data_IF_243822611363
#
_entry.id   IF_243822611363
#
_cell.length_a   1.000
_cell.length_b   1.000
_cell.length_c   1.000
_cell.angle_alpha   90.00
_cell.angle_beta   90.00
_cell.angle_gamma   90.00
#
_symmetry.space_group_name_H-M   'P 1'
#
loop_
_entity.id
_entity.type
_entity.pdbx_description
1 polymer ?
#
# COMPACT_ATOMS: atom_id res chain seq x y z
N UNK A 1 32.41 -6.03 -4.59
CA UNK A 1 30.86 -5.73 -3.29
C UNK A 1 30.18 -4.26 -3.71
N UNK A 2 30.30 -4.04 -4.85
CA UNK A 2 29.68 -2.73 -5.25
C UNK A 2 28.19 -3.75 -6.12
N UNK A 3 28.06 -4.85 -6.74
CA UNK A 3 27.17 -5.65 -7.53
C UNK A 3 25.96 -6.27 -6.68
N UNK A 4 26.58 -6.58 -5.09
CA UNK A 4 25.23 -7.17 -4.59
C UNK A 4 24.47 -6.20 -4.22
N UNK A 5 24.60 -4.86 -3.46
CA UNK A 5 23.88 -3.57 -3.40
C UNK A 5 23.12 -3.46 -4.31
N UNK A 6 23.76 -3.36 -5.77
CA UNK A 6 23.10 -3.09 -6.99
C UNK A 6 21.54 -3.98 -7.28
N UNK A 7 21.72 -5.22 -7.22
CA UNK A 7 20.84 -6.34 -7.15
C UNK A 7 19.51 -6.04 -5.80
N UNK A 8 20.52 -6.02 -5.21
CA UNK A 8 18.92 -5.47 -3.86
C UNK A 8 17.93 -4.23 -4.17
N UNK A 9 18.83 -3.19 -4.65
CA UNK A 9 18.21 -2.04 -5.18
C UNK A 9 17.30 -2.29 -6.38
N UNK A 10 17.68 -3.09 -7.43
CA UNK A 10 16.10 -3.10 -8.34
C UNK A 10 15.13 -3.93 -8.40
N UNK A 11 14.79 -5.01 -6.21
CA UNK A 11 13.83 -4.82 -6.43
C UNK A 11 12.63 -4.16 -5.60
N UNK A 12 13.20 -2.77 -5.66
CA UNK A 12 12.51 -1.60 -4.95
C UNK A 12 12.26 -0.58 -6.11
N UNK A 13 12.07 -1.20 -7.42
CA UNK A 13 11.17 0.05 -8.63
C UNK A 13 10.25 -0.68 -9.03
N UNK A 14 9.46 0.17 -8.63
CA UNK A 14 7.92 -0.02 -8.83
C UNK A 14 7.65 0.24 -10.43
N UNK A 15 7.36 -0.41 -10.99
CA UNK A 15 7.08 -0.39 -12.41
C UNK A 15 6.02 0.57 -13.04
N UNK A 16 6.24 1.54 -13.70
CA UNK A 16 5.33 2.62 -14.23
C UNK A 16 3.74 2.46 -14.47
N UNK A 17 3.96 1.21 -14.92
CA UNK A 17 2.72 0.40 -15.37
C UNK A 17 2.06 0.67 -14.47
N UNK A 18 2.38 -0.70 -13.48
CA UNK A 18 1.80 -0.59 -12.42
C UNK A 18 1.12 0.50 -11.34
N UNK A 19 1.94 1.68 -11.57
CA UNK A 19 1.55 2.93 -10.80
C UNK A 19 0.77 3.80 -11.44
N UNK A 20 0.20 3.37 -12.77
CA UNK A 20 -0.57 3.77 -13.40
C UNK A 20 -1.74 3.07 -13.24
N UNK A 21 -1.94 1.66 -13.30
CA UNK A 21 -3.05 0.94 -12.78
C UNK A 21 -3.63 1.26 -11.70
N UNK A 22 -2.31 1.67 -10.45
CA UNK A 22 -3.11 2.05 -9.12
C UNK A 22 -3.36 3.54 -9.42
N UNK A 23 -3.08 4.04 -9.77
CA UNK A 23 -3.58 5.43 -10.27
C UNK A 23 -5.13 5.71 -10.63
N UNK A 24 -5.73 4.63 -11.77
CA UNK A 24 -6.81 4.32 -12.29
C UNK A 24 -8.02 3.96 -10.85
N UNK A 25 -7.59 3.66 -9.98
CA UNK A 25 -8.66 3.01 -8.53
C UNK A 25 -8.35 3.99 -7.61
N UNK A 26 -7.52 5.25 -7.41
CA UNK A 26 -7.17 6.28 -6.27
C UNK A 26 -8.55 7.34 -5.94
N UNK A 27 -8.99 7.62 -4.90
CA UNK A 27 -9.96 8.59 -5.08
C UNK A 27 -9.70 10.37 -5.67
N UNK A 28 -11.09 10.52 -6.10
CA UNK A 28 -11.15 11.71 -6.11
C UNK A 28 -11.57 12.69 -4.93
N UNK A 29 -10.44 13.64 -4.52
CA UNK A 29 -11.35 14.33 -3.59
C UNK A 29 -11.87 15.52 -4.10
N UNK A 30 -12.72 15.67 -2.94
CA UNK A 30 -13.50 16.93 -3.24
C UNK A 30 -12.99 18.07 -2.74
N UNK A 31 -12.03 18.25 -1.72
CA UNK A 31 -11.45 19.36 -1.77
C UNK A 31 -10.39 19.85 -2.43
N UNK A 32 -10.41 21.22 -1.80
CA UNK A 32 -8.92 21.99 -3.00
C UNK A 32 -7.59 21.69 -2.48
N UNK A 33 -7.70 21.21 -0.94
CA UNK A 33 -6.26 21.03 -0.57
C UNK A 33 -6.47 19.48 0.60
N UNK A 34 -5.03 18.88 -0.35
CA UNK A 34 -5.06 17.30 0.41
C UNK A 34 -4.26 16.93 0.51
N UNK A 35 -3.78 16.24 2.05
CA UNK A 35 -2.63 15.70 2.95
C UNK A 35 -2.63 14.43 2.51
N UNK A 36 -1.10 13.99 2.32
CA UNK A 36 -0.47 13.03 1.38
C UNK A 36 0.67 12.27 2.38
N UNK A 37 0.28 11.24 2.80
CA UNK A 37 2.04 10.70 3.44
C UNK A 37 2.37 9.17 2.80
N UNK A 38 3.52 9.57 1.59
CA UNK A 38 4.04 8.46 1.49
C UNK A 38 5.23 8.00 2.86
N UNK A 39 5.25 6.77 3.50
CA UNK A 39 5.64 6.49 4.66
C UNK A 39 6.63 6.01 4.51
N UNK A 40 7.28 5.34 3.32
CA UNK A 40 8.72 4.86 3.50
C UNK A 40 9.02 4.74 1.52
N UNK A 41 9.73 5.76 1.43
CA UNK A 41 9.66 6.81 0.04
C UNK A 41 10.81 6.10 -0.49
N UNK A 42 11.98 6.00 -0.33
CA UNK A 42 12.84 5.01 -1.24
C UNK A 42 13.29 5.63 -2.07
N UNK A 43 12.86 5.74 -3.91
CA UNK A 43 13.19 6.61 -4.67
C UNK A 43 12.32 7.10 -5.31
N UNK A 44 11.22 7.29 -4.50
CA UNK A 44 10.03 8.46 -4.73
C UNK A 44 9.27 8.25 -6.18
N UNK A 45 9.31 7.12 -6.18
CA UNK A 45 9.00 6.29 -7.49
C UNK A 45 7.28 6.62 -7.83
N UNK A 46 6.29 7.15 -6.43
CA UNK A 46 4.69 7.61 -6.51
C UNK A 46 4.68 9.18 -6.86
N UNK A 47 5.65 9.53 -6.29
CA UNK A 47 5.99 11.04 -6.90
C UNK A 47 5.22 11.81 -7.84
N UNK A 48 6.24 11.68 -8.78
CA UNK A 48 5.66 12.12 -9.95
C UNK A 48 4.22 11.98 -10.12
N UNK A 49 3.99 10.84 -10.16
CA UNK A 49 2.06 10.26 -10.30
C UNK A 49 1.59 11.18 -9.51
N UNK A 50 1.64 11.12 -8.19
CA UNK A 50 0.80 11.78 -7.55
C UNK A 50 0.74 13.30 -7.80
N UNK A 51 1.90 13.84 -8.19
CA UNK A 51 1.62 15.44 -8.50
C UNK A 51 0.91 15.49 -10.10
N UNK A 52 0.82 14.41 -10.75
CA UNK A 52 -0.37 14.69 -12.09
C UNK A 52 -1.39 14.01 -11.64
N UNK A 53 -1.95 12.87 -10.83
CA UNK A 53 -2.92 12.59 -10.84
C UNK A 53 -4.16 13.81 -9.78
N UNK A 54 -3.31 14.23 -9.16
CA UNK A 54 -3.85 15.68 -8.18
C UNK A 54 -3.48 17.16 -8.23
N UNK A 55 -3.41 17.27 -9.85
CA UNK A 55 -2.64 18.22 -10.60
C UNK A 55 -3.61 19.57 -10.39
N UNK A 56 -5.04 19.21 -9.85
CA UNK A 56 -5.69 20.35 -10.15
C UNK A 56 -6.16 20.54 -8.73
N UNK A 57 -5.45 19.95 -7.37
CA UNK A 57 -5.51 20.24 -5.46
C UNK A 57 -3.74 20.98 -5.37
N UNK A 58 -3.99 21.86 -4.37
CA UNK A 58 -3.16 21.98 -3.51
C UNK A 58 -2.61 20.79 -2.64
N UNK A 59 -1.05 20.04 -2.76
CA UNK A 59 -1.00 19.06 -2.23
C UNK A 59 -0.12 19.16 -1.23
N UNK A 60 -0.19 19.08 0.11
CA UNK A 60 0.98 18.59 1.36
C UNK A 60 1.43 17.57 1.58
N UNK A 61 2.36 17.07 0.85
CA UNK A 61 3.00 15.94 0.89
C UNK A 61 3.88 15.18 1.93
N UNK A 62 3.75 14.73 2.77
CA UNK A 62 5.07 14.20 3.60
C UNK A 62 5.62 12.88 3.04
N UNK A 63 6.70 12.73 3.28
CA UNK A 63 8.00 11.63 2.62
C UNK A 63 8.95 11.36 3.67
N UNK A 64 8.95 10.13 4.15
CA UNK A 64 9.38 9.41 5.24
C UNK A 64 10.16 8.48 4.95
N UNK A 65 11.77 8.56 5.48
CA UNK A 65 12.17 7.58 4.91
C UNK A 65 13.46 7.11 6.33
N UNK A 66 13.60 5.76 6.63
CA UNK A 66 14.67 5.52 7.48
C UNK A 66 15.85 6.08 7.39
N UNK A 67 16.47 6.33 5.65
CA UNK A 67 17.34 6.32 5.24
C UNK A 67 17.67 7.87 4.76
N UNK A 68 18.62 9.11 5.57
CA UNK A 68 18.72 10.56 5.12
C UNK A 68 19.15 10.70 3.93
N UNK A 69 20.27 9.84 3.21
CA UNK A 69 20.85 10.07 1.94
C UNK A 69 19.75 9.72 0.77
N UNK A 70 18.34 9.13 1.33
CA UNK A 70 17.95 9.20 0.31
C UNK A 70 16.62 10.41 0.15
N UNK A 71 16.56 10.96 1.61
CA UNK A 71 15.64 12.29 2.08
C UNK A 71 16.43 13.04 0.81
N UNK A 72 18.03 13.71 1.06
CA UNK A 72 18.88 14.18 0.64
C UNK A 72 18.69 14.39 -0.64
N UNK A 73 18.51 13.08 -1.18
CA UNK A 73 18.62 12.98 -3.08
C UNK A 73 16.91 13.61 -3.62
N UNK A 74 16.27 12.42 -2.53
CA UNK A 74 14.84 13.46 -3.22
C UNK A 74 14.81 15.03 -3.15
N UNK A 75 15.09 15.69 -1.85
CA UNK A 75 15.23 16.81 -2.15
C UNK A 75 15.88 18.11 -3.18
N UNK A 76 17.35 17.16 -3.63
CA UNK A 76 17.88 17.64 -4.90
C UNK A 76 17.42 17.54 -5.94
N UNK A 77 16.63 16.83 -6.11
CA UNK A 77 15.59 15.80 -7.40
C UNK A 77 14.47 16.81 -7.48
N UNK A 78 13.75 17.28 -6.64
CA UNK A 78 12.23 18.00 -6.48
C UNK A 78 12.49 19.47 -5.76
N UNK A 79 13.27 19.61 -5.37
CA UNK A 79 13.04 21.03 -4.45
C UNK A 79 13.28 22.18 -5.83
N UNK A 80 14.06 21.91 -6.50
CA UNK A 80 14.45 23.30 -7.42
C UNK A 80 13.08 22.79 -8.99
N UNK A 81 12.35 22.01 -8.99
CA UNK A 81 11.12 21.62 -10.02
C UNK A 81 10.05 21.36 -9.92
N UNK A 82 9.48 21.54 -8.23
CA UNK A 82 8.38 20.81 -7.95
C UNK A 82 7.12 22.06 -8.21
N UNK A 83 6.38 21.36 -8.50
CA UNK A 83 4.86 21.93 -9.23
C UNK A 83 4.60 22.78 -8.08
N UNK A 84 3.72 24.14 -8.75
CA UNK A 84 3.82 25.19 -7.90
C UNK A 84 2.23 24.42 -6.33
N UNK A 85 1.55 23.87 -7.30
CA UNK A 85 0.95 23.30 -6.26
C UNK A 85 1.16 22.34 -5.11
N UNK A 86 2.29 21.70 -4.92
CA UNK A 86 2.77 20.65 -4.45
C UNK A 86 3.95 21.53 -3.37
N UNK A 87 3.60 21.46 -1.86
CA UNK A 87 4.91 21.03 -0.88
C UNK A 87 5.44 19.60 -0.43
N UNK A 88 6.37 19.43 -0.36
CA UNK A 88 7.14 18.32 0.25
C UNK A 88 7.54 18.73 1.61
N UNK A 89 6.77 17.90 2.32
CA UNK A 89 8.05 17.61 3.71
C UNK A 89 8.90 16.51 3.93
N UNK A 90 9.79 16.62 4.52
CA UNK A 90 11.11 15.07 4.60
C UNK A 90 10.83 15.16 5.57
N UNK A 91 11.00 13.97 6.14
CA UNK A 91 11.12 13.22 7.68
C UNK A 91 11.67 12.09 7.58
N UNK A 92 12.83 12.58 8.38
CA UNK A 92 13.97 10.96 8.33
C UNK A 92 13.34 10.75 9.95
N UNK A 93 12.54 9.75 10.08
CA UNK A 93 12.29 8.55 10.73
C UNK A 93 11.66 7.18 10.44
N UNK A 94 11.69 6.71 11.46
CA UNK A 94 10.86 5.29 11.57
C UNK A 94 9.16 5.25 11.40
N UNK A 95 8.50 5.19 10.27
CA UNK A 95 7.31 5.24 10.13
C UNK A 95 6.21 5.26 11.17
N UNK A 96 6.74 3.62 11.79
CA UNK A 96 6.16 3.39 12.83
C UNK A 96 6.00 3.68 14.18
N UNK A 97 7.38 4.28 13.80
CA UNK A 97 7.02 5.46 15.27
C UNK A 97 7.28 6.93 15.11
N UNK A 98 6.85 7.50 13.89
CA UNK A 98 6.48 8.92 13.33
C UNK A 98 4.76 9.07 14.23
N UNK A 99 4.48 9.89 14.36
CA UNK A 99 3.32 10.50 14.98
C UNK A 99 2.81 11.64 14.26
N UNK A 100 1.73 11.37 13.57
CA UNK A 100 0.78 12.52 12.60
C UNK A 100 -1.11 12.83 12.46
N UNK A 101 -0.76 13.60 12.58
CA UNK A 101 -2.52 13.74 12.56
C UNK A 101 -3.40 12.96 11.30
N UNK A 102 -4.33 12.45 11.34
CA UNK A 102 -5.30 11.54 9.88
C UNK A 102 -5.24 12.59 8.92
N UNK A 103 -4.28 11.36 8.21
CA UNK A 103 -4.14 12.55 6.29
C UNK A 103 -5.32 11.97 5.79
N UNK A 104 -5.46 12.17 4.17
CA UNK A 104 -6.24 12.15 3.23
C UNK A 104 -5.90 11.04 2.83
N UNK A 105 -4.71 10.43 2.09
CA UNK A 105 -4.03 9.45 1.62
C UNK A 105 -3.04 9.03 2.42
N UNK A 106 -3.20 7.63 2.37
CA UNK A 106 -1.55 7.15 2.34
C UNK A 106 -0.91 6.17 1.41
N UNK A 107 -0.16 6.09 0.85
CA UNK A 107 0.08 5.56 -0.56
C UNK A 107 1.77 4.78 -0.26
N UNK A 108 2.16 4.00 -0.79
CA UNK A 108 3.62 3.66 -1.18
C UNK A 108 3.54 1.76 -1.01
N UNK A 109 4.63 1.78 -1.33
CA UNK A 109 5.07 0.40 -1.49
C UNK A 109 6.06 0.05 0.27
N UNK A 110 5.50 -0.04 0.74
CA UNK A 110 6.48 -0.94 1.75
C UNK A 110 7.30 -1.65 1.60
N UNK A 111 8.57 -1.73 2.70
CA UNK A 111 9.27 -2.63 2.74
C UNK A 111 8.90 -4.54 2.90
N UNK A 112 9.05 -5.07 2.05
CA UNK A 112 8.55 -6.57 2.43
C UNK A 112 9.23 -7.30 3.69
N UNK A 113 9.87 -6.67 4.43
CA UNK A 113 11.15 -7.20 5.26
C UNK A 113 10.40 -7.93 6.57
N UNK A 114 11.05 -9.08 6.06
CA UNK A 114 10.56 -9.98 7.82
C UNK A 114 11.51 -9.49 8.57
N UNK A 115 10.69 -8.72 9.96
CA UNK A 115 11.64 -8.62 11.07
C UNK A 115 11.49 -10.04 12.10
N UNK A 116 13.21 -9.57 12.42
CA UNK A 116 13.17 -10.70 13.90
C UNK A 116 12.23 -10.63 14.84
N UNK A 117 12.30 -11.39 16.10
CA UNK A 117 11.17 -11.73 17.18
C UNK A 117 11.36 -10.36 17.93
N UNK A 118 12.75 -10.11 18.24
CA UNK A 118 12.76 -8.52 19.21
C UNK A 118 12.56 -7.60 18.29
N UNK A 119 12.77 -7.14 17.14
CA UNK A 119 12.71 -6.23 16.53
C UNK A 119 11.01 -5.85 15.85
N UNK A 120 10.11 -7.06 15.41
CA UNK A 120 8.79 -6.45 15.45
C UNK A 120 8.09 -6.66 16.80
N UNK A 121 8.68 -7.18 17.55
CA UNK A 121 7.70 -6.76 19.59
C UNK A 121 7.34 -5.63 19.89
N UNK A 122 7.90 -4.03 19.50
CA UNK A 122 7.61 -3.04 19.54
C UNK A 122 6.32 -2.80 18.55
N UNK A 123 6.46 -3.12 17.55
CA UNK A 123 5.74 -2.88 16.26
C UNK A 123 4.19 -3.69 16.36
N UNK A 124 4.58 -5.10 17.44
CA UNK A 124 3.12 -5.91 17.59
C UNK A 124 2.12 -5.09 18.56
N UNK A 125 2.80 -4.53 19.49
CA UNK A 125 1.68 -4.00 20.37
C UNK A 125 1.29 -2.97 19.86
N UNK A 126 1.35 -2.24 18.47
CA UNK A 126 1.02 -0.61 18.27
C UNK A 126 -0.02 -1.35 17.10
N UNK A 127 -0.16 -2.85 16.93
CA UNK A 127 -0.85 -3.34 15.82
C UNK A 127 -2.01 -4.37 16.40
N UNK A 128 -3.14 -4.58 15.59
CA UNK A 128 -4.03 -5.54 16.07
C UNK A 128 -4.00 -7.05 15.62
N UNK A 129 -2.74 -7.04 14.89
CA UNK A 129 -1.88 -8.25 14.48
C UNK A 129 -1.04 -8.21 14.87
N UNK A 130 -1.12 -8.88 16.40
CA UNK A 130 0.45 -9.60 17.08
C UNK A 130 1.00 -10.78 16.75
N UNK A 131 1.18 -11.39 15.88
CA UNK A 131 1.55 -12.50 15.04
C UNK A 131 2.36 -12.19 14.15
N UNK A 132 2.03 -11.05 13.38
CA UNK A 132 2.78 -10.50 12.29
C UNK A 132 4.60 -10.41 12.40
N UNK A 133 5.46 -10.71 11.40
CA UNK A 133 6.83 -10.33 11.61
C UNK A 133 6.91 -9.17 10.22
N UNK A 134 6.06 -9.33 9.43
CA UNK A 134 6.56 -8.59 8.30
C UNK A 134 6.34 -7.00 8.53
N UNK A 135 7.31 -5.87 8.16
CA UNK A 135 7.13 -4.58 7.94
C UNK A 135 6.20 -3.89 7.21
N UNK A 136 5.81 -4.49 6.09
CA UNK A 136 4.63 -4.03 5.14
C UNK A 136 3.23 -4.10 6.33
N UNK A 137 3.10 -5.01 6.19
CA UNK A 137 1.85 -5.31 7.32
C UNK A 137 1.60 -4.26 8.77
N UNK A 138 2.84 -4.06 9.11
CA UNK A 138 2.48 -3.07 9.95
C UNK A 138 2.47 -1.97 9.80
N UNK A 139 3.05 -1.09 8.67
CA UNK A 139 2.95 -0.03 8.25
C UNK A 139 1.45 0.19 7.41
N UNK A 140 0.68 -1.15 7.12
CA UNK A 140 -0.60 -1.11 6.61
C UNK A 140 -1.68 -0.84 7.67
N UNK A 141 -1.67 -1.26 8.52
CA UNK A 141 -2.55 -1.40 9.76
C UNK A 141 -2.45 0.16 10.12
N UNK A 142 -0.86 0.48 10.99
CA UNK A 142 -1.00 2.14 10.87
C UNK A 142 -1.51 2.91 10.06
N UNK A 143 -1.11 2.64 8.71
CA UNK A 143 -2.22 4.25 8.16
C UNK A 143 -3.54 3.63 7.56
N UNK A 144 -3.94 2.46 7.97
CA UNK A 144 -5.92 2.39 7.90
C UNK A 144 -6.23 3.26 9.01
N UNK A 145 -5.52 3.21 10.57
CA UNK A 145 -5.73 4.23 11.26
C UNK A 145 -5.71 5.04 11.11
N UNK A 146 -4.80 5.59 10.18
CA UNK A 146 -4.19 6.79 10.37
C UNK A 146 -4.43 8.02 8.99
N UNK A 147 -5.15 7.66 7.88
CA UNK A 147 -5.70 7.79 6.90
C UNK A 147 -7.28 7.95 6.72
N UNK A 148 -7.80 8.69 5.70
CA UNK A 148 -9.20 8.36 5.12
C UNK A 148 -9.11 7.37 4.00
N UNK A 149 -7.82 7.58 3.09
CA UNK A 149 -7.42 6.60 1.91
C UNK A 149 -6.69 5.60 2.14
N UNK A 150 -6.35 4.83 1.92
CA UNK A 150 -4.65 3.68 2.10
C UNK A 150 -4.67 3.05 0.85
N UNK A 151 -4.02 3.12 -0.16
CA UNK A 151 -3.11 2.50 -1.50
C UNK A 151 -1.87 2.11 -1.50
N UNK A 152 -1.79 0.59 -0.72
CA UNK A 152 -0.61 -0.04 -0.64
C UNK A 152 -0.38 -0.94 -0.89
N UNK A 153 0.98 -1.13 -2.02
CA UNK A 153 1.85 -2.49 -2.71
C UNK A 153 2.13 -3.36 -1.57
N UNK A 154 1.35 -4.70 -1.31
CA UNK A 154 1.83 -5.46 -0.63
C UNK A 154 1.89 -7.05 -1.35
N UNK A 155 2.67 -7.66 -0.47
CA UNK A 155 2.85 -9.12 -1.21
C UNK A 155 1.84 -9.94 -0.78
N UNK A 156 1.15 -10.68 -2.14
CA UNK A 156 -0.38 -11.38 -2.24
C UNK A 156 -0.26 -12.30 -0.70
N UNK A 157 0.61 -12.60 -0.08
CA UNK A 157 0.38 -13.78 0.54
C UNK A 157 -0.71 -13.24 1.83
N UNK A 158 -0.92 -11.56 1.95
CA UNK A 158 -1.66 -11.63 2.58
C UNK A 158 -3.01 -12.00 3.18
N UNK A 159 -3.29 -12.21 1.87
CA UNK A 159 -4.99 -12.74 1.20
C UNK A 159 -5.12 -14.23 1.79
N UNK A 160 -4.39 -14.93 2.01
CA UNK A 160 -4.35 -16.63 2.08
C UNK A 160 -3.25 -16.90 3.46
N UNK A 161 -2.25 -16.41 3.82
CA UNK A 161 -1.19 -17.04 4.70
C UNK A 161 -2.06 -16.46 5.97
N UNK A 162 -1.84 -18.03 7.24
CA UNK A 162 -2.40 -17.76 8.54
C UNK A 162 -1.87 -16.43 9.59
N UNK A 163 -0.80 -16.17 9.44
CA UNK A 163 -0.01 -14.89 10.07
C UNK A 163 -0.83 -13.94 9.86
N UNK A 164 -1.85 -13.67 8.90
CA UNK A 164 -2.03 -12.68 8.06
C UNK A 164 -3.75 -12.66 8.60
N UNK A 165 -4.23 -13.36 9.02
CA UNK A 165 -5.81 -13.70 9.71
C UNK A 165 -6.00 -12.48 10.24
N UNK A 166 -5.24 -12.09 11.55
CA UNK A 166 -5.76 -10.81 12.22
C UNK A 166 -6.06 -9.64 11.67
N UNK A 167 -5.00 -9.59 10.42
CA UNK A 167 -4.87 -8.17 9.56
C UNK A 167 -6.11 -8.63 8.86
N UNK A 168 -6.38 -9.38 8.54
CA UNK A 168 -7.70 -9.86 7.42
C UNK A 168 -8.79 -9.07 8.25
N UNK A 169 -9.21 -9.59 9.46
CA UNK A 169 -9.82 -9.24 10.40
C UNK A 169 -10.28 -8.20 10.80
N UNK A 170 -9.34 -7.32 10.75
CA UNK A 170 -9.17 -5.93 11.04
C UNK A 170 -9.46 -5.09 9.98
N UNK A 171 -8.87 -5.33 9.01
CA UNK A 171 -9.10 -4.87 7.98
C UNK A 171 -10.79 -4.75 7.14
N UNK A 172 -11.30 -6.16 8.00
CA UNK A 172 -12.67 -6.01 7.11
C UNK A 172 -14.27 -5.30 7.91
N UNK A 173 -13.43 -4.31 9.07
CA UNK A 173 -13.98 -3.15 9.51
C UNK A 173 -14.23 -1.75 8.66
N UNK A 174 -13.40 -2.03 7.39
CA UNK A 174 -13.00 -0.80 6.72
C UNK A 174 -13.33 -1.15 5.23
N UNK A 175 -13.85 -0.18 4.29
CA UNK A 175 -14.43 0.01 3.06
C UNK A 175 -13.15 -0.65 2.31
N UNK A 176 -12.76 -1.89 1.59
CA UNK A 176 -11.28 -2.30 0.59
C UNK A 176 -12.82 -1.99 -0.34
N UNK A 177 -12.25 -1.59 -1.09
CA UNK A 177 -13.12 -1.01 -2.23
C UNK A 177 -12.43 -1.39 -3.90
N UNK A 178 -11.00 -1.58 -3.70
CA UNK A 178 -10.37 -2.22 -4.54
C UNK A 178 -9.27 -3.47 -4.35
N UNK A 179 -9.00 -4.30 -5.18
CA UNK A 179 -8.22 -5.01 -5.22
C UNK A 179 -7.78 -5.42 -6.43
N UNK A 180 -6.22 -4.88 -6.56
CA UNK A 180 -5.49 -5.06 -7.79
C UNK A 180 -4.33 -6.05 -7.75
N UNK A 181 -4.51 -6.96 -8.66
CA UNK A 181 -3.24 -8.49 -8.48
C UNK A 181 -2.41 -8.18 -9.89
N UNK A 182 -1.22 -7.69 -9.55
CA UNK A 182 -0.33 -7.40 -10.19
C UNK A 182 0.65 -8.76 -10.77
N UNK A 183 0.46 -9.58 -9.83
CA UNK A 183 1.15 -11.17 -9.79
C UNK A 183 2.83 -11.00 -9.66
N UNK A 184 3.16 -11.24 -10.35
CA UNK A 184 5.00 -11.41 -10.30
C UNK A 184 5.46 -10.35 -11.45
N UNK A 185 4.12 -9.83 -12.22
CA UNK A 185 4.80 -8.41 -12.70
C UNK A 185 4.99 -7.30 -12.02
N UNK A 186 4.70 -7.52 -10.84
CA UNK A 186 5.14 -6.37 -9.84
C UNK A 186 6.31 -5.60 -10.06
N UNK A 187 7.37 -6.63 -9.84
CA UNK A 187 9.01 -5.97 -9.43
C UNK A 187 9.77 -6.86 -10.40
N UNK A 188 10.80 -6.15 -11.11
CA UNK A 188 11.00 -6.83 -12.22
C UNK A 188 12.63 -7.73 -11.53
N UNK A 189 12.72 -8.64 -11.70
CA UNK A 189 13.83 -10.13 -11.07
C UNK A 189 13.64 -10.06 -9.62
N UNK A 190 12.20 -10.27 -9.30
CA UNK A 190 11.42 -10.64 -8.07
C UNK A 190 10.30 -11.83 -8.06
N UNK A 191 10.21 -12.88 -7.72
CA UNK A 191 9.63 -13.93 -7.95
C UNK A 191 8.39 -13.94 -7.01
N UNK A 192 7.95 -12.22 -6.38
CA UNK A 192 7.04 -11.97 -5.32
C UNK A 192 6.08 -11.50 -6.20
N UNK A 193 4.64 -12.57 -5.89
CA UNK A 193 3.48 -11.76 -6.04
C UNK A 193 3.02 -10.63 -5.47
N UNK A 194 2.07 -9.40 -6.13
CA UNK A 194 2.20 -8.69 -5.49
C UNK A 194 0.74 -7.67 -5.98
N UNK A 195 -0.08 -7.40 -4.87
CA UNK A 195 -1.31 -6.59 -5.03
C UNK A 195 -1.34 -5.62 -4.74
N UNK A 196 -2.09 -4.39 -4.89
CA UNK A 196 -2.65 -2.95 -4.61
C UNK A 196 -3.82 -3.39 -3.49
N UNK A 197 -3.76 -3.12 -2.69
CA UNK A 197 -5.06 -2.87 -1.35
C UNK A 197 -5.53 -1.75 -1.58
N UNK A 198 -6.97 -1.46 -1.52
CA UNK A 198 -7.17 0.42 -1.86
C UNK A 198 -8.18 0.18 -1.06
N UNK A 199 -8.27 1.19 0.25
CA UNK A 199 -9.33 1.33 1.43
C UNK A 199 -9.97 2.30 1.31
N UNK A 200 -11.09 2.47 2.25
CA UNK A 200 -11.86 3.98 2.59
C UNK A 200 -11.90 3.59 4.12
N UNK A 201 -11.34 4.70 4.94
CA UNK A 201 -11.76 4.87 6.57
C UNK A 201 -12.67 5.07 7.14
N UNK A 202 -13.41 5.48 6.60
CA UNK A 202 -14.66 6.55 6.76
C UNK A 202 -15.95 6.13 6.04
N UNK A 203 -16.98 6.19 6.69
CA UNK A 203 -18.65 6.52 6.28
C UNK A 203 -19.00 4.61 6.03
N UNK A 204 -19.99 4.55 5.35
CA UNK A 204 -20.30 3.09 4.99
C UNK A 204 -19.52 2.82 4.07
N UNK A 205 -19.12 0.97 4.51
CA UNK A 205 -19.03 0.43 3.57
C UNK A 205 -19.82 -0.08 2.58
N UNK A 206 -19.41 -0.33 1.06
CA UNK A 206 -19.92 -0.83 0.38
C UNK A 206 -20.12 -2.09 0.19
N UNK A 207 -21.19 -2.61 -0.33
CA UNK A 207 -21.26 -4.28 -0.45
C UNK A 207 -20.22 -5.24 -1.28
N UNK A 208 -19.84 -4.08 -2.11
CA UNK A 208 -19.01 -4.74 -3.33
C UNK A 208 -17.75 -4.05 -3.46
N UNK A 209 -16.85 -4.71 -4.31
CA UNK A 209 -15.14 -4.38 -4.53
C UNK A 209 -14.75 -4.52 -5.89
N UNK A 210 -13.82 -3.96 -6.34
CA UNK A 210 -13.54 -4.29 -7.26
C UNK A 210 -12.09 -5.33 -7.34
N UNK A 211 -11.90 -5.70 -8.04
CA UNK A 211 -10.95 -6.93 -8.21
C UNK A 211 -10.41 -6.80 -10.02
N UNK A 212 -9.56 -6.36 -10.11
CA UNK A 212 -8.75 -6.39 -11.21
C UNK A 212 -7.57 -7.05 -11.25
N UNK A 213 -7.46 -7.99 -12.14
CA UNK A 213 -6.20 -8.85 -12.31
C UNK A 213 -5.12 -9.20 -13.09
N UNK A 214 -3.86 -8.40 -13.47
CA UNK A 214 -2.88 -8.49 -14.73
C UNK A 214 -2.58 -9.65 -15.06
N UNK A 215 -2.20 -10.54 -14.52
CA UNK A 215 -1.92 -12.06 -14.83
C UNK A 215 -3.42 -12.61 -15.74
N UNK A 216 -4.07 -12.19 -14.95
CA UNK A 216 -5.45 -13.01 -15.95
C UNK A 216 -6.31 -12.51 -16.75
N UNK A 217 -6.23 -11.04 -16.94
CA UNK A 217 -6.70 -10.16 -17.82
C UNK A 217 -7.98 -10.25 -17.21
N UNK A 218 -8.26 -10.02 -15.91
CA UNK A 218 -9.66 -10.08 -15.08
C UNK A 218 -10.07 -9.05 -14.38
N UNK A 219 -11.36 -8.28 -14.73
CA UNK A 219 -12.11 -6.79 -13.93
C UNK A 219 -13.43 -7.80 -13.54
N UNK A 220 -13.38 -7.86 -12.17
CA UNK A 220 -14.91 -8.82 -11.82
C UNK A 220 -15.02 -7.72 -10.43
N UNK A 221 -16.51 -7.07 -10.19
CA UNK A 221 -16.93 -6.72 -9.09
C UNK A 221 -17.58 -7.65 -8.02
N UNK A 222 -17.36 -7.78 -7.14
CA UNK A 222 -17.50 -8.96 -6.13
C UNK A 222 -18.22 -8.79 -5.15
N UNK A 223 -18.94 -9.09 -4.81
CA UNK A 223 -19.51 -9.16 -3.12
C UNK A 223 -18.54 -9.63 -2.21
N UNK A 224 -18.28 -8.79 -1.32
CA UNK A 224 -17.48 -8.76 -0.11
C UNK A 224 -17.40 -10.20 0.71
N UNK A 225 -18.88 -9.90 0.86
CA UNK A 225 -19.45 -11.49 1.99
C UNK A 225 -18.97 -12.62 1.15
N UNK A 226 -19.31 -12.99 -0.59
CA UNK A 226 -18.48 -13.91 -0.93
C UNK A 226 -17.11 -14.04 -1.28
N UNK A 227 -16.18 -13.20 -1.14
CA UNK A 227 -14.80 -13.58 -1.60
C UNK A 227 -14.33 -13.40 -0.45
N UNK A 228 -14.62 -12.23 1.16
CA UNK A 228 -14.20 -12.93 1.94
C UNK A 228 -15.00 -13.38 3.13
N UNK A 229 -15.28 -14.58 2.68
CA UNK A 229 -16.05 -15.55 3.19
C UNK A 229 -15.54 -16.08 4.91
N UNK A 230 -16.30 -16.09 5.68
CA UNK A 230 -15.67 -15.98 6.94
C UNK A 230 -15.52 -17.81 7.38
N UNK A 231 -16.68 -18.83 6.72
CA UNK A 231 -15.94 -19.85 6.63
C UNK A 231 -14.53 -20.59 6.19
N UNK A 232 -13.81 -19.38 5.44
CA UNK A 232 -12.95 -20.08 4.68
C UNK A 232 -11.69 -19.08 5.49
N UNK A 233 -10.29 -19.99 5.52
CA UNK A 233 -9.76 -19.30 6.42
C UNK A 233 -8.77 -18.04 5.29
N UNK A 234 -9.30 -17.65 4.18
CA UNK A 234 -8.44 -17.13 3.12
C UNK A 234 -9.46 -16.13 2.29
N UNK A 235 -8.80 -15.22 1.69
CA UNK A 235 -9.65 -14.60 0.83
C UNK A 235 -9.76 -14.72 -0.44
N UNK A 236 -10.84 -15.35 -1.17
CA UNK A 236 -10.61 -16.14 -1.57
C UNK A 236 -11.15 -14.95 -3.37
N UNK A 237 -10.57 -14.25 -3.51
CA UNK A 237 -10.41 -13.15 -4.62
C UNK A 237 -11.12 -13.63 -5.77
N UNK A 238 -11.22 -14.51 -6.53
CA UNK A 238 -11.42 -15.03 -7.51
C UNK A 238 -12.59 -15.81 -7.43
N UNK A 239 -13.04 -16.20 -6.28
CA UNK A 239 -14.08 -16.89 -6.02
C UNK A 239 -15.44 -17.22 -7.05
N UNK A 240 -15.66 -18.40 -7.64
CA UNK A 240 -16.65 -18.42 -8.79
C UNK A 240 -17.45 -19.35 -8.78
N UNK A 241 -18.48 -19.81 -9.37
CA UNK A 241 -19.55 -20.70 -9.67
C UNK A 241 -18.36 -22.44 -9.83
N UNK A 242 -17.71 -22.21 -10.02
CA UNK A 242 -16.30 -23.34 -10.09
C UNK A 242 -15.73 -23.54 -8.89
N UNK A 243 -15.46 -22.69 -8.13
CA UNK A 243 -14.99 -22.96 -6.86
C UNK A 243 -16.10 -23.98 -5.99
N UNK A 244 -17.43 -22.90 -6.01
CA UNK A 244 -18.53 -23.44 -5.10
C UNK A 244 -19.24 -24.92 -5.28
N UNK A 245 -18.92 -25.19 -6.90
CA UNK A 245 -18.94 -26.92 -7.10
C UNK A 245 -18.31 -27.90 -6.11
N UNK A 246 -16.78 -27.51 -5.70
CA UNK A 246 -16.18 -28.04 -5.18
C UNK A 246 -15.79 -28.22 -4.05
N UNK A 247 -16.42 -27.04 -3.22
CA UNK A 247 -15.91 -26.90 -1.87
C UNK A 247 -17.67 -27.18 -0.95
#
# INVERSE_FOLDING_TARGET
>A
MANLKRQSHSAYYTNKFIIQEILDVLPNFDKKTISIIEPSVGAGNFLPFIFRKYADKLINLTVIDIDPDILELLKLLYDNNLPSNVSIEYIHSDYMTFEHKKVDLIIGNPPFLKLSSKDSAAYRKQNYNDESTNLAEFILEKAVKSADYVSMILPKNILNTPEYHKTREFLENYDIYNILDFGEKGFKGVLVETINLAIKTFGARTKNILVKSLPRNLIVNQRKDYIFDKNLPYWVIYRNDDFDKVY
#
